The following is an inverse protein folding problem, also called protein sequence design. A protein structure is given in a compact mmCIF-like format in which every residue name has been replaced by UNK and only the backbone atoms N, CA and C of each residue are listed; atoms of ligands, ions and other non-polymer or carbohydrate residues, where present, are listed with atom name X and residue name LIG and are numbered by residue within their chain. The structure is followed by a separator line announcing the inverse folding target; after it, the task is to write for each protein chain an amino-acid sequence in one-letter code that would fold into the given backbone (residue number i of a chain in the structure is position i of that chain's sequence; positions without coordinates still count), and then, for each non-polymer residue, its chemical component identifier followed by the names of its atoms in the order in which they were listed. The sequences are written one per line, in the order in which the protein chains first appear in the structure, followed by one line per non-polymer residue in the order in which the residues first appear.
data_IF_710576593304
#
_entry.id   IF_710576593304
#
_cell.length_a   1.000
_cell.length_b   1.000
_cell.length_c   1.000
_cell.angle_alpha   90.00
_cell.angle_beta   90.00
_cell.angle_gamma   90.00
#
_symmetry.space_group_name_H-M   'P 1'
#
loop_
_entity.id
_entity.type
_entity.pdbx_description
1 polymer ?
#
# COMPACT_ATOMS: atom_id res chain seq x y z
N UNK A 1 -13.65 27.56 26.68
CA UNK A 1 -12.97 26.17 26.40
C UNK A 1 -12.64 26.32 25.00
N UNK A 2 -11.28 26.61 24.68
CA UNK A 2 -11.16 26.56 23.16
C UNK A 2 -11.87 25.37 22.43
N UNK A 3 -12.24 25.49 21.57
CA UNK A 3 -13.11 24.51 20.68
C UNK A 3 -11.66 23.85 19.78
N UNK A 4 -12.27 22.43 19.92
CA UNK A 4 -10.77 21.49 19.92
C UNK A 4 -11.00 21.65 18.30
N UNK A 5 -9.51 21.89 17.71
CA UNK A 5 -9.33 22.29 16.44
C UNK A 5 -10.47 20.58 15.17
N UNK A 6 -10.39 20.69 14.69
CA UNK A 6 -11.26 19.55 13.89
C UNK A 6 -10.66 19.88 12.12
N UNK A 7 -10.16 18.43 11.99
CA UNK A 7 -9.16 18.25 10.63
C UNK A 7 -10.15 16.82 10.14
N UNK A 8 -9.83 16.74 8.35
CA UNK A 8 -9.80 15.52 8.50
C UNK A 8 -9.01 14.83 7.35
N UNK A 9 -8.59 13.92 7.37
CA UNK A 9 -7.57 13.55 6.16
C UNK A 9 -8.26 12.85 4.72
N UNK A 10 -8.10 13.16 4.18
CA UNK A 10 -7.99 13.18 2.52
C UNK A 10 -7.10 12.78 1.68
N UNK A 11 -7.06 11.80 1.42
CA UNK A 11 -6.27 11.46 -0.10
C UNK A 11 -6.56 10.00 -0.87
N UNK A 12 -5.93 9.59 -1.86
CA UNK A 12 -5.91 8.01 -2.61
C UNK A 12 -6.08 7.21 -1.45
N UNK A 13 -6.15 6.10 -1.95
CA UNK A 13 -6.11 4.51 -1.32
C UNK A 13 -4.39 4.17 -1.34
N UNK A 14 -3.54 3.89 -0.22
CA UNK A 14 -2.86 3.58 -0.30
C UNK A 14 -1.43 4.73 0.10
N UNK A 15 -1.96 5.81 -0.13
CA UNK A 15 -1.06 7.01 0.38
C UNK A 15 -0.40 7.30 1.70
N UNK A 16 -0.64 6.39 2.32
CA UNK A 16 -0.29 6.30 3.53
C UNK A 16 -1.23 6.84 4.83
N UNK A 17 -1.99 7.38 4.31
CA UNK A 17 -3.22 8.13 5.25
C UNK A 17 -3.67 7.45 6.37
N UNK A 18 -3.79 6.49 6.70
CA UNK A 18 -4.20 5.31 7.95
C UNK A 18 -2.53 5.29 9.02
N UNK A 19 -1.78 5.40 8.21
CA UNK A 19 -0.15 5.42 8.86
C UNK A 19 -0.32 6.75 9.69
N UNK A 20 0.03 8.13 8.96
CA UNK A 20 -0.04 9.08 9.17
C UNK A 20 -1.72 9.42 10.68
N UNK A 21 -2.64 8.89 10.36
CA UNK A 21 -3.78 9.03 11.40
C UNK A 21 -2.91 7.70 12.56
N UNK A 22 -2.73 6.89 12.51
CA UNK A 22 -2.06 5.92 14.02
C UNK A 22 -1.20 7.10 14.70
N UNK A 23 -0.03 7.21 13.56
CA UNK A 23 0.57 8.06 14.46
C UNK A 23 0.72 9.41 15.26
N UNK A 24 -0.63 10.18 14.60
CA UNK A 24 -0.63 11.95 15.07
C UNK A 24 -1.67 11.59 16.43
N UNK A 25 -2.53 10.30 16.57
CA UNK A 25 -3.39 9.62 17.50
C UNK A 25 -2.76 8.54 18.32
N UNK A 26 -1.91 7.68 18.30
CA UNK A 26 -1.53 6.65 19.05
C UNK A 26 -2.36 5.86 19.31
N UNK A 27 -3.17 5.35 20.49
CA UNK A 27 -3.83 4.33 20.33
C UNK A 27 -5.94 5.24 21.34
N UNK A 28 -5.36 6.86 21.18
CA UNK A 28 -6.31 7.60 21.74
C UNK A 28 -7.15 7.82 19.66
N UNK A 29 -8.29 6.36 19.60
CA UNK A 29 -9.24 6.23 18.17
C UNK A 29 -9.81 5.42 18.84
N UNK A 30 -11.18 5.99 18.16
CA UNK A 30 -12.76 5.27 18.12
C UNK A 30 -13.08 4.99 16.53
N UNK A 31 -13.07 3.66 16.71
CA UNK A 31 -13.23 2.87 15.13
C UNK A 31 -15.22 2.44 15.44
N UNK A 32 -15.82 3.28 14.45
CA UNK A 32 -17.59 3.20 14.41
C UNK A 32 -17.75 3.09 12.51
N UNK A 33 -19.10 2.56 12.48
CA UNK A 33 -19.62 3.21 10.89
C UNK A 33 -20.03 4.11 11.12
N UNK A 34 -20.03 4.97 9.81
CA UNK A 34 -21.15 6.24 9.74
C UNK A 34 -22.40 5.43 9.64
N UNK A 35 -23.51 6.19 10.10
CA UNK A 35 -25.05 6.07 9.93
C UNK A 35 -25.56 5.40 8.44
N UNK A 36 -25.98 4.21 8.38
CA UNK A 36 -26.75 3.39 7.10
C UNK A 36 -25.59 3.41 6.45
N UNK A 37 -24.74 2.65 6.52
CA UNK A 37 -23.31 2.22 5.36
C UNK A 37 -22.74 1.38 6.14
N UNK A 38 -21.83 0.47 5.73
CA UNK A 38 -20.87 -0.40 6.34
C UNK A 38 -19.43 0.06 6.37
N UNK A 39 -19.30 1.94 5.97
CA UNK A 39 -17.96 2.14 6.25
C UNK A 39 -17.32 2.66 7.11
N UNK A 40 -16.46 2.07 7.36
CA UNK A 40 -15.47 2.23 8.92
C UNK A 40 -15.29 4.19 9.44
N UNK A 41 -15.96 4.70 10.47
CA UNK A 41 -15.47 6.24 10.80
C UNK A 41 -14.31 5.84 11.91
N UNK A 42 -13.26 6.60 11.17
CA UNK A 42 -12.12 6.61 12.17
C UNK A 42 -11.89 8.36 12.80
N UNK A 43 -12.21 8.11 14.17
CA UNK A 43 -12.03 9.55 14.98
C UNK A 43 -10.66 9.33 16.09
N UNK A 44 -9.49 10.20 16.00
CA UNK A 44 -8.75 10.48 16.69
C UNK A 44 -8.66 11.73 17.55
N UNK A 45 -7.68 11.55 18.70
CA UNK A 45 -7.66 12.83 19.64
C UNK A 45 -6.13 13.20 19.83
N UNK A 46 -5.09 14.03 19.00
CA UNK A 46 -3.96 14.68 19.96
C UNK A 46 -3.47 15.89 20.06
N UNK A 47 -2.71 16.07 20.82
CA UNK A 47 -2.50 17.43 21.23
C UNK A 47 -1.25 18.45 20.38
N UNK A 48 -1.42 19.66 20.06
CA UNK A 48 -0.12 20.17 19.11
C UNK A 48 0.63 20.56 20.33
N UNK A 49 1.81 21.39 19.93
CA UNK A 49 3.04 21.61 20.84
C UNK A 49 2.45 22.75 21.46
N UNK A 50 1.46 23.77 21.21
CA UNK A 50 0.83 24.33 21.96
C UNK A 50 -0.02 24.32 22.98
N UNK A 51 -0.47 23.12 23.04
CA UNK A 51 -1.30 22.36 23.94
C UNK A 51 -2.62 22.25 23.67
N UNK A 52 -3.14 22.79 22.13
CA UNK A 52 -4.21 22.82 21.72
C UNK A 52 -4.73 21.19 21.33
N UNK A 53 -6.04 21.10 22.19
CA UNK A 53 -6.42 19.93 20.97
C UNK A 53 -7.31 19.88 19.73
N UNK A 54 -6.79 18.77 18.84
CA UNK A 54 -7.21 18.60 17.62
C UNK A 54 -8.24 17.58 17.85
N UNK A 55 -9.02 17.56 16.91
CA UNK A 55 -10.07 16.11 16.72
C UNK A 55 -9.45 15.90 15.20
N UNK A 56 -9.16 14.80 14.82
CA UNK A 56 -8.93 13.74 13.73
C UNK A 56 -9.78 13.15 13.07
N UNK A 57 -10.58 13.26 11.84
CA UNK A 57 -10.65 12.18 11.39
C UNK A 57 -10.20 11.57 10.15
N UNK A 58 -9.86 9.96 9.86
CA UNK A 58 -9.81 9.54 8.79
C UNK A 58 -10.63 9.03 7.90
N UNK A 59 -10.81 9.77 6.35
CA UNK A 59 -12.06 9.27 5.71
C UNK A 59 -11.19 8.29 4.79
N UNK A 60 -12.48 7.46 4.36
CA UNK A 60 -11.80 6.50 2.98
C UNK A 60 -11.14 7.30 2.38
N UNK A 61 -10.42 6.29 1.36
CA UNK A 61 -9.49 6.87 0.11
C UNK A 61 -10.23 7.24 -0.91
N UNK A 62 -10.15 8.09 -1.76
CA UNK A 62 -10.58 8.36 -3.01
C UNK A 62 -9.66 8.88 -3.86
N UNK A 63 -9.99 8.78 -5.19
CA UNK A 63 -9.19 8.83 -6.28
C UNK A 63 -9.84 10.43 -6.56
N UNK A 64 -11.08 10.93 -6.42
CA UNK A 64 -11.61 11.98 -7.23
C UNK A 64 -12.80 12.19 -6.00
N UNK A 65 -13.63 13.53 -5.91
CA UNK A 65 -14.63 14.11 -4.95
C UNK A 65 -16.14 13.31 -6.11
N UNK A 66 -16.22 13.18 -7.28
CA UNK A 66 -16.96 12.15 -7.86
C UNK A 66 -16.66 11.12 -7.75
N UNK A 67 -18.22 10.48 -6.54
CA UNK A 67 -18.04 9.37 -5.99
C UNK A 67 -18.80 8.49 -6.97
N UNK A 68 -17.42 7.42 -6.84
CA UNK A 68 -19.01 6.48 -7.63
C UNK A 68 -18.87 4.81 -6.99
N UNK A 69 -18.54 4.93 -5.80
CA UNK A 69 -18.89 4.13 -4.48
C UNK A 69 -18.98 4.71 -3.40
N UNK A 70 -19.62 3.93 -2.29
CA UNK A 70 -20.92 4.30 -0.82
C UNK A 70 -19.46 5.59 -0.18
N UNK A 71 -18.25 4.75 -0.10
CA UNK A 71 -16.79 5.23 0.54
C UNK A 71 -16.38 6.42 0.25
N UNK A 72 -16.36 6.45 -1.03
CA UNK A 72 -16.31 8.05 -2.17
C UNK A 72 -16.95 9.02 -1.87
N UNK A 73 -18.36 8.56 -1.80
CA UNK A 73 -19.64 9.28 -1.48
C UNK A 73 -19.53 10.19 -0.03
N UNK A 74 -19.29 9.25 1.16
CA UNK A 74 -19.00 9.66 2.49
C UNK A 74 -17.62 10.95 2.58
N UNK A 75 -16.60 10.93 1.99
CA UNK A 75 -15.54 11.47 1.54
C UNK A 75 -16.20 12.82 1.01
N UNK A 76 -16.74 12.65 -0.25
CA UNK A 76 -17.31 13.76 -0.67
C UNK A 76 -18.12 14.36 0.49
N UNK A 77 -19.01 14.02 0.84
CA UNK A 77 -20.26 14.76 1.38
C UNK A 77 -19.34 15.21 2.58
N UNK A 78 -18.66 14.79 3.65
CA UNK A 78 -17.87 15.54 4.76
C UNK A 78 -16.89 16.61 4.03
N UNK A 79 -16.42 16.87 3.16
CA UNK A 79 -15.62 17.54 2.33
C UNK A 79 -16.73 18.76 2.47
N UNK A 80 -17.61 18.61 1.68
CA UNK A 80 -18.63 19.39 1.41
C UNK A 80 -19.30 20.13 2.42
N UNK A 81 -19.61 19.55 3.77
CA UNK A 81 -20.07 19.93 5.12
C UNK A 81 -21.46 19.17 5.03
N UNK A 82 -21.87 18.23 4.41
CA UNK A 82 -23.22 17.46 4.52
C UNK A 82 -23.62 16.48 5.47
N UNK A 83 -22.60 16.39 6.29
CA UNK A 83 -22.40 15.00 7.03
C UNK A 83 -23.16 15.89 8.56
N UNK A 84 -24.25 16.21 9.21
CA UNK A 84 -24.10 16.78 10.36
C UNK A 84 -23.35 16.57 11.67
N UNK A 85 -23.45 15.29 11.46
CA UNK A 85 -22.57 14.65 12.61
C UNK A 85 -21.28 14.52 12.73
N UNK A 86 -20.40 15.37 11.40
CA UNK A 86 -19.20 15.54 11.45
C UNK A 86 -18.85 17.06 11.98
N UNK A 87 -19.75 17.30 11.20
CA UNK A 87 -20.03 19.48 11.88
C UNK A 87 -18.67 19.55 10.44
N UNK A 88 -18.54 21.14 10.42
CA UNK A 88 -17.68 21.56 9.47
C UNK A 88 -16.20 21.52 10.30
N UNK A 89 -15.52 20.80 9.16
CA UNK A 89 -14.02 20.86 9.00
C UNK A 89 -13.52 22.00 9.43
N UNK A 90 -12.42 22.47 10.28
CA UNK A 90 -11.62 23.80 10.22
C UNK A 90 -10.66 24.10 8.77
N UNK A 91 -9.66 22.62 8.99
CA UNK A 91 -9.14 22.23 7.09
C UNK A 91 -9.12 20.47 7.21
N UNK A 92 -8.09 20.82 6.00
CA UNK A 92 -8.17 19.05 5.16
C UNK A 92 -6.91 18.92 5.26
N UNK A 93 -6.31 18.36 5.99
CA UNK A 93 -5.11 17.43 5.76
C UNK A 93 -5.23 15.97 4.18
N UNK A 94 -4.80 17.62 2.48
CA UNK A 94 -4.65 16.54 1.77
C UNK A 94 -3.33 15.63 1.30
N UNK A 95 -3.34 14.41 1.68
CA UNK A 95 -2.34 13.20 1.92
C UNK A 95 -2.05 12.44 0.34
N UNK A 96 -0.55 12.73 0.15
CA UNK A 96 -0.34 12.51 -1.41
C UNK A 96 0.84 11.68 -1.19
N UNK A 97 0.97 10.51 -1.92
CA UNK A 97 1.96 9.25 -2.53
C UNK A 97 3.00 10.34 -3.26
N UNK A 98 4.37 10.43 -2.51
CA UNK A 98 5.00 11.31 -3.48
C UNK A 98 5.81 10.51 -4.43
N UNK A 99 5.84 9.67 -4.65
CA UNK A 99 6.19 8.18 -5.48
C UNK A 99 5.42 8.87 -6.83
N UNK A 100 4.14 8.76 -6.87
CA UNK A 100 2.79 8.78 -7.60
C UNK A 100 1.96 9.80 -7.81
N UNK A 101 2.99 11.43 -7.69
CA UNK A 101 1.98 12.72 -7.12
C UNK A 101 1.69 12.71 -8.26
N UNK A 102 1.56 12.68 -9.62
CA UNK A 102 0.94 12.73 -10.64
C UNK A 102 -0.85 12.52 -10.50
N UNK A 103 -0.63 11.16 -10.18
CA UNK A 103 -1.87 10.62 -9.92
C UNK A 103 -2.93 11.53 -8.85
N UNK A 104 -1.99 11.50 -7.60
CA UNK A 104 -2.89 12.29 -6.48
C UNK A 104 -3.33 13.89 -7.36
N UNK A 105 -2.11 14.07 -7.78
CA UNK A 105 -2.88 15.57 -8.02
C UNK A 105 -4.41 15.74 -8.47
N UNK A 106 -4.81 15.37 -9.16
CA UNK A 106 -6.12 14.93 -8.95
C UNK A 106 -7.21 15.36 -8.30
N UNK A 107 -7.23 15.15 -6.91
CA UNK A 107 -7.58 14.93 -6.24
C UNK A 107 -7.61 16.10 -5.21
N UNK A 108 -6.08 16.81 -5.12
CA UNK A 108 -5.55 17.81 -4.77
C UNK A 108 -6.28 19.06 -5.45
N UNK A 109 -6.57 18.93 -6.69
CA UNK A 109 -6.92 20.18 -7.81
C UNK A 109 -8.70 20.48 -7.32
N UNK A 110 -9.05 19.31 -7.38
CA UNK A 110 -10.50 19.33 -6.79
C UNK A 110 -10.94 19.42 -5.45
N UNK A 111 -10.19 19.30 -4.20
CA UNK A 111 -10.16 20.07 -3.02
C UNK A 111 -9.70 21.41 -2.78
N UNK A 112 -8.74 21.64 -4.07
CA UNK A 112 -8.51 23.28 -3.87
C UNK A 112 -9.74 24.16 -4.49
N UNK A 113 -10.77 23.42 -5.69
CA UNK A 113 -11.58 23.85 -6.25
C UNK A 113 -13.25 23.94 -4.99
N UNK A 114 -13.11 22.99 -4.03
CA UNK A 114 -13.77 23.73 -2.99
C UNK A 114 -13.74 24.73 -1.95
N UNK A 115 -12.15 24.72 -2.56
CA UNK A 115 -12.00 26.65 -1.19
C UNK A 115 -11.80 26.28 -0.25
N UNK A 116 -11.93 25.28 0.85
CA UNK A 116 -11.48 25.16 2.01
C UNK A 116 -10.09 24.92 2.48
N UNK A 117 -9.99 25.36 3.80
CA UNK A 117 -8.77 25.23 4.07
C UNK A 117 -7.77 24.15 4.06
N UNK A 118 -6.91 23.75 3.12
CA UNK A 118 -5.59 23.00 2.95
C UNK A 118 -4.34 23.08 3.79
N UNK A 119 -3.53 21.52 3.75
CA UNK A 119 -2.46 21.63 4.05
C UNK A 119 -2.23 20.17 2.96
N UNK A 120 -1.25 20.22 2.48
CA UNK A 120 -1.04 19.48 1.55
C UNK A 120 0.64 18.64 2.38
N UNK A 121 0.24 17.37 2.55
CA UNK A 121 0.80 16.41 3.44
C UNK A 121 1.62 15.64 2.00
N UNK A 122 2.88 15.60 1.82
CA UNK A 122 3.66 14.63 0.87
C UNK A 122 4.65 13.78 1.62
N UNK A 123 3.40 12.11 1.43
CA UNK A 123 4.47 11.21 2.24
C UNK A 123 5.23 10.41 1.37
N UNK A 124 5.66 9.45 2.38
CA UNK A 124 6.58 8.27 1.42
C UNK A 124 8.03 9.14 0.64
N UNK A 125 8.05 10.77 1.15
CA UNK A 125 9.52 11.27 0.59
C UNK A 125 10.73 10.25 0.58
N UNK A 126 11.29 9.63 1.71
CA UNK A 126 12.32 8.46 1.41
C UNK A 126 12.02 7.61 0.46
N UNK A 127 11.47 7.25 0.07
CA UNK A 127 10.70 6.12 -0.85
C UNK A 127 10.47 6.59 -2.72
N UNK A 128 9.98 8.23 -2.82
CA UNK A 128 10.56 8.58 -3.69
C UNK A 128 11.97 9.34 -3.70
N UNK A 129 12.97 9.31 -3.02
CA UNK A 129 14.04 9.48 -3.13
C UNK A 129 15.07 8.50 -3.35
N UNK A 130 14.94 7.31 -3.03
CA UNK A 130 15.25 6.14 -3.17
C UNK A 130 14.77 5.84 -4.54
N UNK A 131 13.71 6.05 -5.89
CA UNK A 131 13.50 5.92 -6.76
C UNK A 131 13.99 7.02 -7.22
N UNK A 132 14.77 7.73 -7.16
CA UNK A 132 15.51 9.27 -8.12
C UNK A 132 14.08 10.17 -7.89
N UNK A 133 13.40 10.32 -7.48
CA UNK A 133 12.57 11.28 -7.60
C UNK A 133 12.39 12.51 -6.82
N UNK A 134 12.67 14.00 -6.81
CA UNK A 134 13.44 14.89 -6.29
C UNK A 134 11.78 15.99 -6.85
N UNK A 135 10.99 16.13 -6.25
CA UNK A 135 10.07 17.09 -5.58
C UNK A 135 10.38 18.36 -5.28
N UNK A 136 10.50 19.93 -5.99
CA UNK A 136 10.48 20.74 -4.93
C UNK A 136 8.95 21.09 -4.67
N UNK A 137 9.18 20.92 -3.41
CA UNK A 137 7.94 21.70 -2.54
C UNK A 137 7.62 22.62 -2.58
N UNK A 138 8.67 24.14 -2.38
CA UNK A 138 8.32 25.11 -2.54
C UNK A 138 7.41 25.69 -3.67
N UNK A 139 8.05 25.38 -4.86
CA UNK A 139 7.68 25.14 -6.53
C UNK A 139 6.57 25.02 -6.30
N UNK A 140 5.60 23.52 -5.80
CA UNK A 140 4.51 22.67 -5.55
C UNK A 140 3.50 24.24 -4.59
N UNK A 141 4.24 23.93 -3.56
CA UNK A 141 3.27 24.79 -2.93
C UNK A 141 3.25 26.27 -3.45
N UNK A 142 3.83 26.99 -4.44
CA UNK A 142 3.49 28.40 -4.97
C UNK A 142 2.46 28.10 -5.80
N UNK A 143 2.74 26.60 -6.87
CA UNK A 143 2.23 26.18 -7.97
C UNK A 143 0.35 26.00 -7.18
N UNK A 144 0.16 25.53 -6.60
CA UNK A 144 -0.96 24.73 -5.54
C UNK A 144 -1.40 26.12 -5.12
N UNK A 145 -0.94 27.07 -4.84
CA UNK A 145 -1.32 27.95 -3.62
C UNK A 145 -1.65 27.82 -2.23
N UNK A 146 -1.14 26.03 -1.72
CA UNK A 146 -1.39 26.10 -0.43
C UNK A 146 -0.10 25.34 0.04
N UNK A 147 -0.31 25.33 1.60
CA UNK A 147 1.40 25.19 2.18
C UNK A 147 1.39 23.61 1.93
N UNK A 148 2.83 23.00 1.88
CA UNK A 148 3.33 22.05 1.85
C UNK A 148 4.08 21.15 3.02
N UNK A 149 3.90 20.11 3.37
CA UNK A 149 4.82 19.38 4.54
C UNK A 149 5.11 17.94 4.24
N UNK A 150 6.79 17.96 4.24
CA UNK A 150 7.05 16.58 3.75
C UNK A 150 6.97 15.77 4.57
N UNK A 151 6.68 14.46 4.55
CA UNK A 151 6.54 13.62 5.84
C UNK A 151 6.95 11.94 5.54
N UNK A 152 7.42 11.25 6.41
CA UNK A 152 7.44 9.30 6.11
C UNK A 152 6.90 9.29 7.46
N UNK A 153 5.46 8.71 6.96
CA UNK A 153 4.54 8.44 8.45
C UNK A 153 5.21 6.81 8.95
N UNK A 154 5.60 6.11 8.08
CA UNK A 154 5.88 4.85 8.83
C UNK A 154 7.70 4.90 10.09
N UNK A 155 8.30 6.08 9.48
CA UNK A 155 9.38 6.40 10.32
C UNK A 155 9.52 7.22 11.02
N UNK A 156 7.79 8.36 11.51
CA UNK A 156 7.75 9.41 11.91
C UNK A 156 8.28 10.55 11.64
N UNK A 157 9.41 10.78 10.44
CA UNK A 157 10.10 11.84 10.07
C UNK A 157 8.80 12.98 9.30
N UNK A 158 9.18 13.96 9.90
CA UNK A 158 8.81 15.10 9.32
C UNK A 158 7.29 15.27 9.86
N UNK A 159 6.76 14.87 11.14
CA UNK A 159 5.89 14.52 11.65
C UNK A 159 5.67 15.63 12.68
N UNK A 160 6.55 16.03 13.57
CA UNK A 160 7.24 17.65 14.02
C UNK A 160 6.89 18.74 13.48
N UNK A 161 7.19 18.80 12.10
CA UNK A 161 7.23 19.90 11.08
C UNK A 161 5.44 20.16 10.68
N UNK A 162 4.60 18.91 10.90
CA UNK A 162 3.37 19.06 10.69
C UNK A 162 2.75 19.34 11.64
N UNK A 163 3.62 19.15 13.04
CA UNK A 163 2.36 19.32 14.28
C UNK A 163 2.61 20.99 14.25
N UNK A 164 3.66 21.52 13.54
CA UNK A 164 4.15 22.91 14.39
C UNK A 164 3.35 23.51 12.60
N UNK A 165 3.39 23.15 11.63
CA UNK A 165 2.83 24.06 10.47
C UNK A 165 1.20 23.91 11.36
N UNK A 166 0.60 22.91 12.09
CA UNK A 166 -1.10 22.70 12.27
C UNK A 166 -0.69 24.17 13.18
N UNK A 167 0.43 24.31 14.21
CA UNK A 167 -0.11 24.75 15.20
C UNK A 167 0.30 26.33 14.99
N UNK A 168 1.05 26.57 13.80
CA UNK A 168 0.75 27.80 13.27
C UNK A 168 0.00 28.24 12.24
N UNK A 169 -1.22 27.83 12.41
CA UNK A 169 -2.71 27.59 11.74
C UNK A 169 -1.99 27.97 10.17
N UNK A 170 -0.84 26.97 9.79
CA UNK A 170 -0.47 27.23 8.20
C UNK A 170 -1.28 26.35 7.02
N UNK A 171 -2.47 26.47 7.37
CA UNK A 171 -3.48 25.77 6.30
C UNK A 171 -3.97 27.07 5.80
N UNK A 172 -4.66 27.16 4.26
CA UNK A 172 -4.97 28.27 3.55
C UNK A 172 -6.00 28.27 2.75
N UNK A 173 -6.74 28.52 2.85
CA UNK A 173 -7.97 28.76 1.77
C UNK A 173 -7.30 28.97 0.36
N UNK A 174 -7.24 28.03 -0.23
CA UNK A 174 -6.56 27.90 -1.94
C UNK A 174 -6.89 29.62 -2.43
N UNK A 175 -6.39 30.36 -3.00
CA UNK A 175 -6.74 31.48 -4.00
C UNK A 175 -7.30 30.89 -5.23
N UNK A 176 -8.70 31.10 -5.18
CA UNK A 176 -9.42 30.17 -6.52
C UNK A 176 -8.50 30.61 -8.16
N UNK A 177 -7.59 31.52 -8.07
CA UNK A 177 -6.79 31.12 -8.96
C UNK A 177 -6.09 30.73 -9.10
N UNK A 178 -5.57 29.10 -9.73
CA UNK A 178 -4.69 28.52 -10.00
C UNK A 178 -3.84 29.54 -10.78
N UNK A 179 -2.74 30.42 -10.52
CA UNK A 179 -2.37 31.07 -11.17
C UNK A 179 -1.55 31.19 -12.12
N UNK A 180 -2.38 31.28 -13.44
CA UNK A 180 -1.72 31.06 -14.86
C UNK A 180 -1.56 29.55 -15.13
N UNK A 181 -2.88 28.98 -14.84
CA UNK A 181 -3.09 27.31 -15.38
C UNK A 181 -4.32 26.96 -16.02
N UNK A 182 -4.09 27.72 -16.98
CA UNK A 182 -5.70 27.38 -18.31
C UNK A 182 -5.40 26.16 -18.77
N UNK A 183 -6.62 25.90 -18.97
CA UNK A 183 -6.90 24.38 -19.68
C UNK A 183 -7.88 23.48 -18.66
N UNK A 184 -7.86 22.56 -19.32
CA UNK A 184 -8.72 21.18 -18.48
C UNK A 184 -7.45 20.66 -17.15
N UNK A 185 -7.89 19.74 -16.27
CA UNK A 185 -7.40 19.13 -14.82
C UNK A 185 -6.14 18.33 -15.94
N UNK A 186 -6.39 17.90 -16.28
CA UNK A 186 -5.13 17.02 -17.23
C UNK A 186 -3.88 17.67 -17.46
N UNK A 187 -4.31 19.11 -18.22
CA UNK A 187 -3.32 20.14 -18.57
C UNK A 187 -2.65 20.75 -17.36
N UNK A 188 -3.59 20.83 -16.15
CA UNK A 188 -2.59 21.60 -15.24
C UNK A 188 -1.99 20.35 -14.57
N UNK A 189 -2.67 19.32 -14.61
CA UNK A 189 -2.07 18.32 -13.38
C UNK A 189 -0.11 18.64 -14.21
N UNK A 190 -0.29 17.86 -15.69
CA UNK A 190 0.51 17.96 -16.35
C UNK A 190 1.54 18.31 -16.02
N UNK A 191 1.57 20.34 -16.17
CA UNK A 191 2.19 21.75 -15.91
C UNK A 191 3.03 21.38 -15.04
N UNK A 192 2.59 21.31 -13.76
CA UNK A 192 2.35 21.25 -12.43
C UNK A 192 3.57 20.27 -12.16
N UNK A 193 3.45 19.07 -12.94
CA UNK A 193 4.18 17.86 -12.81
C UNK A 193 5.33 17.67 -13.12
N UNK A 194 5.50 18.36 -14.26
CA UNK A 194 7.05 18.66 -15.06
C UNK A 194 7.49 19.68 -14.18
N UNK A 195 7.30 20.78 -13.93
CA UNK A 195 7.45 21.69 -13.18
C UNK A 195 8.14 21.58 -12.28
N UNK A 196 7.54 21.03 -11.33
CA UNK A 196 8.18 20.63 -9.81
C UNK A 196 8.65 19.34 -9.79
N UNK A 197 8.58 18.11 -10.41
CA UNK A 197 9.03 16.70 -10.25
C UNK A 197 10.56 16.81 -11.22
N UNK A 198 11.53 16.54 -10.73
CA UNK A 198 12.56 16.29 -11.61
C UNK A 198 13.24 14.71 -11.32
N UNK A 199 13.00 14.39 -12.44
CA UNK A 199 14.10 13.14 -12.11
C UNK A 199 15.26 13.13 -11.81
N UNK A 200 15.97 12.43 -10.68
CA UNK A 200 17.60 12.56 -10.97
C UNK A 200 17.81 10.97 -11.53
N UNK A 201 17.86 10.85 -12.77
CA UNK A 201 19.34 9.60 -13.75
C UNK A 201 20.31 9.07 -12.52
N UNK A 202 19.47 8.24 -11.46
CA UNK A 202 20.04 7.14 -11.03
C UNK A 202 19.94 6.16 -12.10
N UNK A 203 20.70 6.46 -13.02
CA UNK A 203 21.02 5.21 -14.08
C UNK A 203 21.18 4.00 -12.76
N UNK A 204 20.44 3.01 -12.34
CA UNK A 204 20.26 1.74 -11.76
C UNK A 204 20.83 1.03 -12.73
N UNK A 205 21.94 0.89 -13.04
CA UNK A 205 22.74 0.12 -14.00
C UNK A 205 22.56 -1.32 -14.12
N UNK A 206 21.80 -1.81 -13.30
CA UNK A 206 21.47 -3.53 -12.44
C UNK A 206 19.80 -3.31 -13.08
N UNK A 207 19.14 -1.84 -12.54
CA UNK A 207 17.86 -2.57 -12.83
C UNK A 207 17.28 -2.32 -14.92
N UNK A 208 18.26 -1.69 -15.19
CA UNK A 208 18.30 -1.37 -16.90
C UNK A 208 18.85 -2.52 -17.54
N UNK A 209 19.68 -3.30 -16.75
CA UNK A 209 20.30 -4.62 -17.21
C UNK A 209 19.36 -5.64 -16.96
N UNK A 210 18.73 -5.99 -15.78
CA UNK A 210 17.88 -7.05 -15.62
C UNK A 210 16.83 -6.84 -16.58
N UNK A 211 15.77 -5.38 -17.12
CA UNK A 211 14.92 -4.76 -17.55
C UNK A 211 15.22 -5.47 -19.04
N UNK A 212 16.23 -5.18 -19.53
CA UNK A 212 16.66 -5.11 -20.94
C UNK A 212 16.81 -7.03 -21.41
N UNK A 213 16.99 -7.73 -20.07
CA UNK A 213 17.38 -9.22 -20.36
C UNK A 213 15.81 -9.63 -20.16
N UNK A 214 15.33 -9.53 -19.12
CA UNK A 214 13.68 -9.99 -18.69
C UNK A 214 12.82 -9.78 -19.72
N UNK A 215 12.31 -8.14 -20.05
CA UNK A 215 11.66 -7.98 -21.32
C UNK A 215 11.87 -8.13 -22.25
N UNK A 216 13.36 -8.80 -23.01
CA UNK A 216 13.45 -8.93 -24.33
C UNK A 216 12.26 -10.00 -24.57
N UNK A 217 11.51 -10.03 -26.15
CA UNK A 217 10.57 -11.04 -26.30
C UNK A 217 10.85 -12.16 -25.73
N UNK A 218 11.94 -13.06 -26.47
CA UNK A 218 12.91 -14.44 -26.45
C UNK A 218 13.35 -14.41 -25.43
N UNK A 219 14.40 -13.72 -24.88
CA UNK A 219 15.03 -13.67 -23.74
C UNK A 219 14.51 -13.95 -22.32
N UNK A 220 13.36 -12.75 -22.46
CA UNK A 220 11.98 -12.98 -21.12
C UNK A 220 11.67 -14.32 -21.43
N UNK A 221 11.33 -14.69 -22.03
CA UNK A 221 10.32 -16.08 -22.15
C UNK A 221 11.18 -17.38 -21.80
N UNK A 222 12.52 -17.70 -22.17
CA UNK A 222 13.57 -18.21 -21.86
C UNK A 222 13.47 -18.16 -20.32
N UNK A 223 13.73 -16.90 -19.81
CA UNK A 223 13.98 -16.45 -18.31
C UNK A 223 12.90 -17.23 -17.40
N UNK A 224 12.14 -16.78 -17.93
CA UNK A 224 10.80 -17.70 -17.80
C UNK A 224 10.70 -18.67 -17.57
N UNK A 225 10.68 -19.53 -18.56
CA UNK A 225 10.77 -21.39 -18.53
C UNK A 225 12.01 -21.94 -17.83
N UNK A 226 13.38 -21.18 -17.51
CA UNK A 226 14.22 -21.53 -16.51
C UNK A 226 13.91 -21.27 -15.14
N UNK A 227 13.16 -20.02 -14.39
CA UNK A 227 12.93 -20.07 -13.65
C UNK A 227 12.24 -20.74 -12.78
N UNK A 228 10.58 -21.29 -14.00
CA UNK A 228 9.63 -21.58 -13.71
C UNK A 228 9.88 -23.86 -13.56
N UNK A 229 11.32 -23.93 -14.33
CA UNK A 229 12.15 -25.38 -13.94
C UNK A 229 12.66 -25.20 -12.90
N UNK A 230 13.32 -24.06 -12.46
CA UNK A 230 14.24 -23.99 -10.87
C UNK A 230 13.26 -24.20 -9.91
N UNK A 231 12.23 -23.54 -10.22
CA UNK A 231 10.81 -23.33 -8.69
C UNK A 231 10.91 -25.39 -8.72
N UNK A 232 9.82 -25.76 -9.91
CA UNK A 232 9.94 -26.93 -10.11
C UNK A 232 10.87 -27.86 -9.56
N UNK A 233 12.44 -27.83 -9.83
CA UNK A 233 13.08 -28.75 -9.41
C UNK A 233 13.35 -28.79 -8.20
N UNK A 234 13.45 -27.18 -7.58
CA UNK A 234 13.47 -27.13 -5.96
C UNK A 234 12.34 -27.81 -5.17
N UNK A 235 10.96 -27.57 -5.23
CA UNK A 235 10.22 -27.92 -5.00
C UNK A 235 9.91 -29.56 -4.62
N UNK A 236 10.39 -30.05 -5.91
CA UNK A 236 9.84 -31.63 -6.34
C UNK A 236 11.39 -32.12 -5.73
N UNK A 237 12.45 -32.13 -6.31
CA UNK A 237 13.94 -33.03 -6.32
C UNK A 237 14.51 -32.51 -5.30
N UNK A 238 14.51 -31.08 -4.62
CA UNK A 238 15.04 -31.09 -3.36
C UNK A 238 14.64 -30.85 -1.87
N UNK A 239 13.08 -30.85 -2.55
CA UNK A 239 12.46 -30.87 -0.58
C UNK A 239 12.58 -32.84 -0.73
N UNK A 240 12.50 -33.91 -1.48
CA UNK A 240 12.61 -35.01 -1.37
C UNK A 240 12.92 -35.62 -0.22
N UNK A 241 14.95 -35.18 -0.15
CA UNK A 241 15.62 -35.79 0.37
C UNK A 241 15.46 -35.16 2.07
N UNK A 242 14.41 -33.99 2.58
CA UNK A 242 14.25 -33.79 3.52
C UNK A 242 12.86 -34.29 4.05
N UNK A 243 11.71 -34.59 2.82
CA UNK A 243 11.05 -35.20 3.15
C UNK A 243 10.50 -37.19 3.55
N UNK A 244 12.00 -37.67 3.35
CA UNK A 244 12.60 -38.66 3.03
C UNK A 244 12.71 -38.99 4.82
N UNK A 245 13.56 -38.08 4.98
CA UNK A 245 13.50 -37.25 6.50
C UNK A 245 13.02 -38.04 7.51
N UNK A 246 11.88 -37.15 7.29
CA UNK A 246 10.93 -36.61 7.87
C UNK A 246 10.46 -38.04 8.20
N UNK A 247 10.08 -38.94 7.08
CA UNK A 247 8.98 -39.94 6.87
C UNK A 247 10.01 -41.00 7.84
N UNK A 248 11.07 -41.28 7.87
CA UNK A 248 12.17 -41.93 8.32
C UNK A 248 12.16 -41.75 9.97
N UNK A 249 11.96 -40.32 10.01
CA UNK A 249 11.80 -40.51 11.47
C UNK A 249 10.54 -40.78 12.04
N UNK A 250 9.54 -40.18 11.76
CA UNK A 250 7.83 -40.67 11.83
C UNK A 250 8.09 -42.62 11.92
N UNK A 251 8.36 -42.90 10.74
CA UNK A 251 8.51 -44.53 11.02
C UNK A 251 9.15 -44.51 12.06
N UNK A 252 10.82 -44.24 12.29
CA UNK A 252 11.34 -44.72 13.64
C UNK A 252 10.54 -44.48 15.06
N UNK A 253 9.62 -43.65 15.09
CA UNK A 253 9.43 -42.78 16.22
C UNK A 253 7.82 -44.02 16.48
N UNK A 254 7.53 -44.22 15.34
CA UNK A 254 5.71 -45.22 15.29
C UNK A 254 6.86 -46.68 15.85
N UNK A 255 7.91 -47.06 15.09
CA UNK A 255 8.37 -48.72 16.19
C UNK A 255 9.08 -48.81 17.38
N UNK A 256 9.42 -47.60 17.92
CA UNK A 256 10.04 -47.13 19.36
C UNK A 256 8.82 -47.07 20.11
N UNK A 257 7.53 -46.13 19.88
CA UNK A 257 6.77 -46.54 21.02
C UNK A 257 5.65 -47.61 20.55
N UNK A 258 5.88 -48.43 19.32
CA UNK A 258 4.79 -49.34 19.25
C UNK A 258 5.69 -50.98 20.01
N UNK A 259 6.81 -50.41 20.12
CA UNK A 259 7.45 -51.93 20.99
C UNK A 259 6.95 -51.72 22.61
N UNK A 260 6.50 -50.50 23.40
CA UNK A 260 5.98 -50.32 24.18
C UNK A 260 5.00 -50.98 24.56
N UNK A 261 3.81 -50.22 23.62
CA UNK A 261 2.31 -50.43 23.68
C UNK A 261 2.18 -51.52 23.53
N UNK A 262 1.73 -52.79 24.64
CA UNK A 262 0.99 -54.34 24.45
C UNK A 262 -0.34 -53.95 23.79
N UNK A 263 -1.39 -52.98 24.00
CA UNK A 263 -2.32 -53.49 24.06
C UNK A 263 -2.95 -52.43 22.65
N UNK A 264 -3.71 -53.51 21.62
CA UNK A 264 -3.66 -53.60 20.25
C UNK A 264 -5.07 -52.60 19.93
N UNK A 265 -5.76 -51.60 20.59
CA UNK A 265 -6.82 -50.63 20.40
C UNK A 265 -5.61 -49.23 20.93
N UNK A 266 -4.85 -49.29 21.76
CA UNK A 266 -3.69 -47.99 21.83
C UNK A 266 -2.59 -47.76 21.26
N UNK A 267 -2.55 -49.20 20.55
CA UNK A 267 -1.03 -49.40 19.60
C UNK A 267 -1.78 -48.84 18.40
N UNK A 268 -2.51 -48.99 17.74
CA UNK A 268 -3.30 -48.69 16.40
C UNK A 268 -3.62 -47.03 16.68
N UNK A 269 -4.75 -46.46 17.97
CA UNK A 269 -4.65 -45.06 18.21
C UNK A 269 -3.59 -44.38 17.57
N UNK A 270 -2.39 -44.77 19.00
CA UNK A 270 -1.34 -44.18 18.77
C UNK A 270 -0.12 -44.01 17.87
N UNK A 271 -0.15 -45.09 17.45
CA UNK A 271 1.10 -45.36 16.42
C UNK A 271 0.37 -45.07 14.57
N UNK A 272 -0.99 -45.74 14.87
CA UNK A 272 -1.03 -45.89 13.16
C UNK A 272 -2.22 -43.98 12.90
N UNK A 273 -2.46 -43.70 14.28
CA UNK A 273 -3.55 -42.57 13.95
C UNK A 273 -3.01 -41.23 14.61
N UNK A 274 -1.89 -41.40 15.90
CA UNK A 274 -1.63 -39.91 16.11
C UNK A 274 0.06 -40.01 15.34
N UNK A 275 0.87 -40.91 15.35
CA UNK A 275 2.39 -40.42 15.02
C UNK A 275 2.24 -40.66 13.46
N UNK A 276 2.05 -41.61 12.60
CA UNK A 276 1.47 -41.76 11.21
C UNK A 276 0.69 -40.57 10.45
N UNK A 277 -0.23 -40.55 11.43
CA UNK A 277 -0.98 -39.24 10.86
C UNK A 277 -0.81 -37.67 10.88
N UNK A 278 0.10 -37.40 12.18
CA UNK A 278 1.08 -36.21 12.08
C UNK A 278 2.49 -36.43 11.26
N UNK A 279 2.83 -37.54 11.23
CA UNK A 279 4.18 -37.84 10.08
C UNK A 279 3.93 -37.15 8.68
N UNK A 280 2.13 -38.12 8.33
CA UNK A 280 1.82 -37.79 6.85
C UNK A 280 1.83 -35.89 6.65
N UNK A 281 1.17 -35.77 7.52
CA UNK A 281 0.85 -33.90 7.25
C UNK A 281 2.55 -33.40 6.98
N UNK A 282 3.32 -33.30 8.42
CA UNK A 282 4.17 -32.90 8.20
C UNK A 282 5.76 -33.09 7.23
N UNK A 283 5.70 -34.28 6.52
CA UNK A 283 5.96 -34.96 5.45
C UNK A 283 6.61 -33.43 4.15
N UNK A 284 5.01 -33.23 3.97
CA UNK A 284 4.90 -31.73 3.14
C UNK A 284 5.56 -30.33 3.75
N UNK A 285 5.91 -30.53 5.05
CA UNK A 285 6.08 -28.84 5.11
C UNK A 285 7.09 -28.15 4.34
N UNK A 286 8.78 -29.19 4.46
CA UNK A 286 9.83 -29.35 4.00
C UNK A 286 9.60 -28.66 2.24
N UNK A 287 8.57 -28.96 1.71
CA UNK A 287 8.12 -28.54 -0.12
C UNK A 287 7.34 -27.64 -0.30
N UNK A 288 6.32 -26.95 0.97
CA UNK A 288 5.88 -25.64 1.10
C UNK A 288 6.82 -24.97 1.62
N UNK A 289 7.73 -24.61 2.33
CA UNK A 289 8.82 -23.90 2.93
C UNK A 289 9.14 -23.43 1.46
N UNK A 290 9.72 -24.50 0.83
CA UNK A 290 10.84 -23.92 -0.49
C UNK A 290 9.91 -23.35 -1.66
N UNK A 291 8.57 -23.72 -1.44
CA UNK A 291 7.63 -23.04 -2.64
C UNK A 291 7.64 -21.65 -1.91
N UNK A 292 7.01 -21.29 -0.86
CA UNK A 292 7.13 -20.01 -0.43
C UNK A 292 8.72 -19.33 -0.51
N UNK A 293 9.69 -19.82 0.18
CA UNK A 293 10.62 -18.97 -0.35
C UNK A 293 10.80 -18.67 -1.61
N UNK A 294 10.74 -19.46 -2.43
CA UNK A 294 10.93 -19.06 -3.91
C UNK A 294 10.16 -17.97 -4.25
N UNK A 295 8.54 -18.15 -3.51
CA UNK A 295 7.77 -17.06 -3.77
C UNK A 295 7.94 -15.88 -3.26
N UNK A 296 8.77 -15.59 -2.38
CA UNK A 296 9.26 -14.18 -1.76
C UNK A 296 10.10 -14.12 -2.41
N UNK A 297 11.33 -14.59 -2.73
CA UNK A 297 12.66 -14.36 -3.66
C UNK A 297 12.13 -13.49 -4.68
N UNK A 298 11.30 -14.60 -5.63
CA UNK A 298 10.50 -13.73 -6.63
C UNK A 298 10.01 -12.41 -6.57
N UNK A 299 9.16 -11.87 -5.69
CA UNK A 299 8.73 -11.02 -5.36
C UNK A 299 9.42 -9.76 -4.85
N UNK A 300 10.52 -10.27 -4.10
CA UNK A 300 11.70 -9.20 -3.63
C UNK A 300 12.07 -8.82 -4.86
N UNK A 301 12.65 -9.57 -5.52
CA UNK A 301 13.68 -9.48 -6.74
C UNK A 301 12.44 -8.39 -8.03
N UNK A 302 11.62 -8.17 -7.59
CA UNK A 302 10.45 -7.71 -8.66
C UNK A 302 10.41 -8.16 -10.06
N UNK A 303 10.63 -9.45 -9.78
CA UNK A 303 10.28 -10.52 -11.35
C UNK A 303 9.31 -10.84 -11.76
N UNK A 304 8.38 -10.87 -10.44
CA UNK A 304 6.90 -11.40 -10.39
C UNK A 304 6.17 -9.85 -11.84
N UNK A 305 6.37 -8.68 -11.54
CA UNK A 305 5.69 -7.64 -12.34
C UNK A 305 6.42 -8.10 -13.47
N UNK A 306 7.59 -8.23 -13.64
CA UNK A 306 8.19 -8.00 -15.26
C UNK A 306 7.57 -9.67 -16.15
N UNK A 307 7.32 -10.91 -15.12
CA UNK A 307 7.13 -12.22 -15.65
C UNK A 307 5.47 -11.25 -15.94
N UNK A 308 4.81 -10.91 -14.99
CA UNK A 308 3.48 -10.84 -15.73
C UNK A 308 3.40 -9.88 -16.97
N UNK A 309 3.92 -8.76 -16.95
CA UNK A 309 4.02 -8.04 -18.41
C UNK A 309 4.28 -8.89 -19.31
N UNK A 310 5.44 -10.03 -19.47
CA UNK A 310 5.88 -10.62 -20.68
C UNK A 310 4.70 -11.58 -20.90
N UNK A 311 3.67 -11.51 -19.53
CA UNK A 311 2.72 -12.97 -20.51
C UNK A 311 1.31 -12.18 -20.56
N UNK A 312 1.08 -10.72 -20.15
CA UNK A 312 0.42 -9.68 -20.80
C UNK A 312 0.80 -10.05 -22.11
N UNK A 313 2.26 -9.14 -22.76
CA UNK A 313 2.39 -8.96 -24.10
C UNK A 313 1.81 -10.51 -24.94
N UNK A 314 2.09 -11.91 -23.83
CA UNK A 314 1.99 -12.86 -24.94
C UNK A 314 0.36 -12.93 -25.34
N UNK A 315 -0.47 -12.53 -24.55
CA UNK A 315 -2.09 -13.31 -24.11
C UNK A 315 -2.30 -12.32 -25.60
N UNK A 316 -1.80 -10.74 -25.19
CA UNK A 316 -2.37 -9.72 -26.60
C UNK A 316 -1.94 -10.16 -27.64
N UNK A 317 -1.02 -10.84 -28.48
CA UNK A 317 -0.89 -11.58 -29.45
C UNK A 317 -1.47 -12.86 -29.89
N UNK A 318 -1.93 -13.57 -29.01
CA UNK A 318 -2.87 -14.62 -28.90
C UNK A 318 -3.85 -14.39 -28.78
N UNK A 319 -4.46 -13.18 -29.09
CA UNK A 319 -5.84 -12.56 -29.17
C UNK A 319 -6.61 -12.18 -28.08
N UNK A 320 -6.10 -12.86 -26.98
CA UNK A 320 -6.42 -12.78 -25.46
C UNK A 320 -6.75 -11.25 -24.62
N UNK A 321 -7.77 -10.30 -24.45
CA UNK A 321 -7.55 -9.11 -23.78
C UNK A 321 -7.25 -9.07 -22.49
N UNK A 322 -6.14 -8.53 -21.74
CA UNK A 322 -5.33 -8.51 -20.97
C UNK A 322 -5.97 -7.90 -19.79
N UNK A 323 -7.67 -7.68 -20.00
CA UNK A 323 -8.72 -7.32 -19.10
C UNK A 323 -9.54 -8.34 -18.24
N UNK A 324 -8.81 -9.65 -18.60
CA UNK A 324 -9.14 -10.78 -17.64
C UNK A 324 -8.66 -11.20 -16.35
N UNK A 325 -7.02 -10.61 -16.99
CA UNK A 325 -6.50 -11.48 -15.10
C UNK A 325 -6.01 -10.31 -14.15
N UNK A 326 -6.94 -8.44 -14.64
CA UNK A 326 -7.18 -7.64 -13.85
C UNK A 326 -7.85 -8.24 -12.53
N UNK A 327 -9.34 -8.65 -12.41
CA UNK A 327 -9.80 -9.53 -11.51
C UNK A 327 -9.31 -10.49 -10.93
N UNK A 328 -8.40 -11.22 -11.39
CA UNK A 328 -8.05 -12.48 -10.93
C UNK A 328 -6.97 -11.80 -9.90
N UNK A 329 -5.97 -10.95 -9.72
CA UNK A 329 -5.34 -10.73 -8.98
C UNK A 329 -5.62 -9.71 -7.92
N UNK A 330 -6.82 -9.27 -7.97
CA UNK A 330 -7.68 -8.20 -6.72
C UNK A 330 -8.63 -9.18 -6.03
N UNK A 331 -8.75 -10.60 -6.81
CA UNK A 331 -9.70 -11.81 -5.44
C UNK A 331 -8.47 -12.50 -4.28
N UNK A 332 -7.63 -11.88 -4.43
CA UNK A 332 -6.36 -12.15 -3.41
C UNK A 332 -6.40 -11.11 -1.90
N UNK A 333 -7.34 -9.92 -1.96
CA UNK A 333 -7.43 -8.89 -0.48
C UNK A 333 -8.93 -9.75 -0.07
#
# INVERSE_FOLDING_TARGET
MSDALRIALVGNPNCGKTSLFNHLTGTRQKVANYAGVTVERKVGHFQLPSGRLVRVLDLPGTYSLNATSPDEAITRDVCLGKIAEEGQQDAFLCVVDATNLKLHLGLVLEMIELGRPILLVLNMMDEARRRGIQINTQKLSQRLGVPVVETVAVRNAGIENLLHALDQEKYSVPQTELSGLTGTHHQKIDMIFKDVVHYVNQEDKRTDFLDRIFLHPVLGLLSLAIMMFIVFQAVFAWAAPFMDGIEGFFGWLGEVVGSVITQPLLHSLVVDGIIAGAGGVVVFLPQILILFFFILVLEESGYLPRAAFLLDKLMFQAGLSGRAFIPLLRSEE
#
